data_IF_644872757212
#
_entry.id   IF_644872757212
#
_cell.length_a   1.000
_cell.length_b   1.000
_cell.length_c   1.000
_cell.angle_alpha   90.00
_cell.angle_beta   90.00
_cell.angle_gamma   90.00
#
_symmetry.space_group_name_H-M   'P 1'
#
loop_
_entity.id
_entity.type
_entity.pdbx_description
1 polymer ?
#
# COMPACT_ATOMS: atom_id res chain seq x y z
N UNK A 1 -14.48 9.62 -9.08
CA UNK A 1 -13.93 9.51 -9.68
C UNK A 1 -13.95 8.63 -11.39
N UNK A 2 -14.13 9.28 -12.01
CA UNK A 2 -14.55 8.88 -13.82
C UNK A 2 -13.46 8.66 -14.72
N UNK A 3 -13.55 7.69 -15.47
CA UNK A 3 -12.12 7.13 -16.55
C UNK A 3 -12.42 8.22 -17.47
N UNK A 4 -10.54 8.64 -17.83
CA UNK A 4 -10.78 9.59 -19.08
C UNK A 4 -11.72 9.18 -20.70
N UNK A 5 -12.16 9.96 -20.86
CA UNK A 5 -12.92 9.44 -22.20
C UNK A 5 -12.28 9.10 -22.98
N UNK A 6 -10.97 8.93 -23.22
CA UNK A 6 -9.80 8.30 -24.24
C UNK A 6 -9.92 6.87 -24.48
N UNK A 7 -10.12 6.28 -22.91
CA UNK A 7 -10.19 4.75 -22.76
C UNK A 7 -10.76 4.71 -23.08
N UNK A 8 -12.38 4.75 -23.87
CA UNK A 8 -13.34 4.26 -24.39
C UNK A 8 -12.75 3.80 -25.80
N UNK A 9 -11.88 3.98 -26.08
CA UNK A 9 -11.11 3.57 -27.38
C UNK A 9 -10.49 1.88 -27.09
N UNK A 10 -10.15 2.02 -25.99
CA UNK A 10 -9.33 0.41 -25.45
C UNK A 10 -10.27 -0.70 -24.58
N UNK A 11 -11.19 -0.29 -24.30
CA UNK A 11 -12.52 -1.20 -23.51
C UNK A 11 -13.93 0.08 -23.93
N UNK A 12 -14.21 -0.34 -25.14
CA UNK A 12 -15.58 0.69 -24.92
C UNK A 12 -16.91 0.02 -24.09
N UNK A 13 -16.60 -1.05 -23.68
CA UNK A 13 -18.15 -1.44 -22.40
C UNK A 13 -17.89 -1.20 -21.22
N UNK A 14 -17.00 -1.24 -20.46
CA UNK A 14 -16.83 -1.33 -19.60
C UNK A 14 -16.51 0.42 -19.08
N UNK A 15 -15.67 0.84 -19.62
CA UNK A 15 -15.29 2.32 -19.67
C UNK A 15 -16.88 3.95 -19.44
N UNK A 16 -17.51 3.20 -20.74
CA UNK A 16 -18.91 3.29 -20.92
C UNK A 16 -19.36 3.36 -19.61
N UNK A 17 -19.54 2.20 -19.05
CA UNK A 17 -20.42 2.02 -18.07
C UNK A 17 -19.82 2.74 -16.48
N UNK A 18 -18.27 2.58 -16.54
CA UNK A 18 -17.90 3.23 -14.96
C UNK A 18 -18.06 5.12 -15.27
N UNK A 19 -18.06 5.70 -17.29
CA UNK A 19 -18.44 6.87 -16.85
C UNK A 19 -19.82 7.07 -16.84
N UNK A 20 -21.01 6.18 -17.05
CA UNK A 20 -22.15 6.25 -16.40
C UNK A 20 -22.30 6.37 -14.70
N UNK A 21 -21.55 5.41 -14.32
CA UNK A 21 -21.52 5.11 -12.85
C UNK A 21 -21.56 6.39 -12.20
N UNK A 22 -20.09 7.03 -12.82
CA UNK A 22 -19.75 8.45 -12.18
C UNK A 22 -20.68 9.75 -12.23
N UNK A 23 -21.31 9.49 -13.32
CA UNK A 23 -22.74 10.46 -13.69
C UNK A 23 -23.61 10.37 -13.00
N UNK A 24 -24.26 9.20 -12.61
CA UNK A 24 -25.22 8.48 -11.72
C UNK A 24 -24.83 9.29 -9.70
N UNK A 25 -23.57 8.94 -9.74
CA UNK A 25 -22.85 9.53 -8.42
C UNK A 25 -22.84 10.92 -8.41
N UNK A 26 -22.75 11.84 -9.24
CA UNK A 26 -22.06 13.43 -9.37
C UNK A 26 -24.00 13.42 -9.04
N UNK A 27 -25.11 12.92 -10.02
CA UNK A 27 -26.23 13.32 -9.89
C UNK A 27 -27.01 13.09 -8.52
N UNK A 28 -26.21 11.85 -7.76
CA UNK A 28 -26.66 11.79 -6.28
C UNK A 28 -26.13 12.64 -5.66
N UNK A 29 -25.00 12.69 -5.61
CA UNK A 29 -24.44 14.06 -4.86
C UNK A 29 -25.14 15.67 -5.08
N UNK A 30 -25.43 16.07 -5.99
CA UNK A 30 -26.42 16.95 -6.36
C UNK A 30 -27.48 16.73 -6.17
N UNK A 31 -27.92 15.78 -5.66
CA UNK A 31 -29.38 15.84 -5.08
C UNK A 31 -29.09 15.65 -3.35
N UNK A 32 -28.39 15.46 -2.94
CA UNK A 32 -27.61 14.73 -1.29
C UNK A 32 -28.38 13.37 -1.14
N UNK A 33 -28.45 12.95 -1.75
CA UNK A 33 -28.45 11.37 -2.16
C UNK A 33 -27.22 10.82 -2.16
N UNK A 34 -26.07 11.11 -2.31
CA UNK A 34 -24.84 9.94 -2.53
C UNK A 34 -24.07 9.65 -1.08
N UNK A 35 -24.42 8.21 -1.52
CA UNK A 35 -23.79 7.52 -0.30
C UNK A 35 -22.12 7.39 -0.60
N UNK A 36 -21.16 7.73 0.42
CA UNK A 36 -20.09 7.25 -0.45
C UNK A 36 -19.67 5.28 -0.39
N UNK A 37 -18.91 4.95 -1.10
CA UNK A 37 -18.90 3.55 -1.53
C UNK A 37 -18.33 3.24 -0.38
N UNK A 38 -18.39 2.15 0.77
CA UNK A 38 -17.48 2.02 1.74
C UNK A 38 -17.63 2.50 2.91
N UNK A 39 -18.75 3.20 3.20
CA UNK A 39 -19.44 3.98 4.24
C UNK A 39 -19.89 2.75 4.95
N UNK A 40 -19.23 2.65 6.17
CA UNK A 40 -19.97 1.53 7.80
C UNK A 40 -19.12 0.10 7.16
N UNK A 41 -18.34 -0.09 5.88
CA UNK A 41 -17.87 -1.22 5.44
C UNK A 41 -16.63 -1.42 6.90
N UNK A 42 -15.54 -0.41 6.96
CA UNK A 42 -14.43 0.10 8.14
C UNK A 42 -15.09 -0.35 9.47
N UNK A 43 -14.38 -1.22 10.12
CA UNK A 43 -14.50 -1.37 11.46
C UNK A 43 -13.92 -1.09 12.38
N UNK A 44 -12.35 -0.53 11.68
CA UNK A 44 -11.12 -0.13 12.46
C UNK A 44 -10.43 0.45 11.16
N UNK A 45 -10.41 1.64 11.67
CA UNK A 45 -8.73 2.19 10.90
C UNK A 45 -7.73 2.76 12.43
N UNK A 46 -6.45 3.18 12.08
CA UNK A 46 -5.75 4.06 12.66
C UNK A 46 -4.69 4.64 11.54
N UNK A 47 -4.09 5.81 11.95
CA UNK A 47 -3.42 6.53 11.30
C UNK A 47 -2.02 6.80 12.41
N UNK A 48 -1.33 5.98 12.72
CA UNK A 48 -0.28 6.42 13.97
C UNK A 48 1.06 7.29 13.10
N UNK A 49 1.32 8.29 13.70
CA UNK A 49 1.78 9.70 13.34
C UNK A 49 3.05 9.77 13.94
N UNK A 50 3.69 8.94 15.09
CA UNK A 50 4.83 9.06 15.95
C UNK A 50 5.57 7.80 16.03
N UNK A 51 6.91 7.99 15.85
CA UNK A 51 7.66 6.53 16.05
C UNK A 51 7.08 5.40 17.16
N UNK A 52 6.89 6.22 17.87
CA UNK A 52 6.13 5.44 19.45
C UNK A 52 5.03 4.88 19.20
N UNK A 53 3.95 5.39 18.55
CA UNK A 53 2.67 4.78 18.01
C UNK A 53 2.89 3.40 17.00
N UNK A 54 3.95 3.98 15.94
CA UNK A 54 4.25 2.73 14.81
C UNK A 54 4.41 1.80 15.30
N UNK A 55 5.64 2.00 16.40
CA UNK A 55 6.23 0.90 16.78
C UNK A 55 5.40 -0.03 17.90
N UNK A 56 4.66 0.30 18.51
CA UNK A 56 3.07 -0.01 19.21
C UNK A 56 2.26 -1.10 18.39
N UNK A 57 1.78 -0.17 17.47
CA UNK A 57 1.19 -0.94 16.39
C UNK A 57 1.58 -2.39 16.03
N UNK A 58 3.15 -2.23 15.16
CA UNK A 58 3.78 -3.03 14.92
C UNK A 58 4.08 -4.29 15.50
N UNK A 59 4.47 -3.76 17.09
CA UNK A 59 4.83 -4.91 18.04
C UNK A 59 2.90 -5.34 18.63
N UNK A 60 1.79 -4.79 18.59
CA UNK A 60 0.75 -5.50 18.43
C UNK A 60 0.13 -6.77 16.73
N UNK A 61 0.39 -6.03 15.68
CA UNK A 61 0.64 -7.08 15.06
C UNK A 61 1.09 -8.19 14.91
N UNK A 62 3.01 -7.96 15.60
CA UNK A 62 3.09 -9.13 16.01
C UNK A 62 2.44 -10.43 17.08
N UNK A 63 2.09 -9.51 17.51
CA UNK A 63 0.79 -10.44 18.80
C UNK A 63 -0.23 -11.01 18.61
N UNK A 64 -0.73 -10.11 17.20
CA UNK A 64 -1.75 -11.04 16.88
C UNK A 64 -1.75 -12.02 15.52
N UNK A 65 -0.37 -12.08 15.36
CA UNK A 65 0.25 -13.53 14.88
C UNK A 65 -0.93 -13.75 13.46
N UNK A 66 -1.86 -12.77 12.71
CA UNK A 66 -2.42 -13.06 11.77
C UNK A 66 -1.61 -12.76 10.29
N UNK A 67 -2.05 -13.46 9.07
CA UNK A 67 -1.94 -13.02 8.00
C UNK A 67 -1.82 -11.88 7.71
N UNK A 68 -1.36 -10.78 7.00
CA UNK A 68 -1.37 -9.30 6.51
C UNK A 68 -1.78 -9.13 5.15
N UNK A 69 -2.28 -8.24 4.67
CA UNK A 69 -2.15 -7.93 3.54
C UNK A 69 -1.76 -6.37 3.55
N UNK A 70 -0.88 -5.98 2.87
CA UNK A 70 0.51 -5.25 2.75
C UNK A 70 0.76 -4.57 1.38
N UNK A 71 0.28 -3.32 1.91
CA UNK A 71 0.41 -2.84 0.22
C UNK A 71 1.61 -1.19 0.58
N UNK A 72 2.17 -0.59 -0.71
CA UNK A 72 2.59 0.47 -0.32
C UNK A 72 2.90 1.55 -0.95
N UNK A 73 2.37 3.11 -0.49
CA UNK A 73 2.61 3.82 -1.73
C UNK A 73 4.03 4.53 -1.86
N UNK A 74 4.81 4.75 -3.07
CA UNK A 74 6.52 5.25 -3.50
C UNK A 74 6.50 6.68 -4.29
N UNK A 75 7.09 7.29 -4.55
CA UNK A 75 7.55 8.19 -4.88
C UNK A 75 7.87 8.22 -6.40
N UNK A 76 8.60 6.94 -6.78
CA UNK A 76 9.22 6.85 -7.53
C UNK A 76 9.22 5.15 -8.59
N UNK A 77 9.06 4.93 -9.75
CA UNK A 77 8.70 3.28 -10.10
C UNK A 77 9.92 2.85 -10.27
N UNK A 78 11.24 3.40 -9.85
CA UNK A 78 12.81 2.33 -9.56
C UNK A 78 13.07 2.26 -8.15
N UNK A 79 12.96 0.90 -7.80
CA UNK A 79 13.34 0.81 -6.60
C UNK A 79 14.52 1.57 -5.99
N UNK A 80 15.09 1.59 -6.15
CA UNK A 80 16.60 2.51 -5.82
C UNK A 80 16.33 3.70 -5.70
N UNK A 81 15.39 4.33 -6.49
CA UNK A 81 14.95 6.13 -5.93
C UNK A 81 13.40 6.23 -5.47
N UNK A 82 12.87 4.59 -5.07
CA UNK A 82 11.05 4.74 -4.97
C UNK A 82 11.10 5.81 -3.35
N UNK A 83 11.60 5.50 -2.96
CA UNK A 83 11.39 5.33 -1.24
C UNK A 83 10.32 5.13 -0.82
N UNK A 84 9.39 5.01 0.17
CA UNK A 84 8.64 4.32 0.97
C UNK A 84 7.41 5.42 1.61
N UNK A 85 7.15 5.80 0.69
CA UNK A 85 6.05 7.37 1.05
C UNK A 85 5.10 6.69 1.91
N UNK A 86 4.15 5.75 2.21
CA UNK A 86 3.22 5.23 3.19
C UNK A 86 3.29 3.60 3.05
N UNK A 87 3.06 3.19 4.11
CA UNK A 87 2.98 1.34 4.47
C UNK A 87 1.68 1.02 4.96
N UNK A 88 0.84 0.16 4.21
CA UNK A 88 -0.56 -0.39 4.96
C UNK A 88 -0.59 -1.36 5.46
N UNK A 89 -1.31 -2.13 6.54
CA UNK A 89 -0.97 -3.13 6.87
C UNK A 89 -2.86 -3.70 7.23
N UNK A 90 -2.95 -4.71 6.55
CA UNK A 90 -4.85 -5.22 6.91
C UNK A 90 -4.31 -6.37 7.56
N UNK A 91 -5.08 -6.76 8.35
CA UNK A 91 -5.61 -8.24 8.69
C UNK A 91 -7.12 -8.53 9.09
N UNK A 92 -7.62 -8.17 8.18
CA UNK A 92 -9.14 -8.56 8.35
C UNK A 92 -9.68 -7.33 6.99
N UNK A 93 -10.86 -7.55 5.84
CA UNK A 93 -11.38 -6.81 5.19
C UNK A 93 -11.50 -5.81 5.49
N UNK A 94 -12.08 -5.42 6.82
CA UNK A 94 -12.35 -4.05 7.39
C UNK A 94 -11.84 -3.86 8.34
N UNK A 95 -10.54 -4.11 8.29
CA UNK A 95 -9.54 -3.82 9.61
C UNK A 95 -8.16 -3.37 9.46
N UNK A 96 -7.95 -2.01 9.40
CA UNK A 96 -5.94 -2.08 9.07
C UNK A 96 -5.69 -0.70 9.57
N UNK A 97 -4.54 -0.29 9.06
CA UNK A 97 -3.59 0.70 9.66
C UNK A 97 -2.50 1.17 8.31
N UNK A 98 -2.26 2.35 8.38
CA UNK A 98 -1.60 2.89 7.67
C UNK A 98 -0.98 4.20 8.43
N UNK A 99 0.50 4.13 7.83
CA UNK A 99 1.46 5.60 8.24
C UNK A 99 2.45 5.87 7.11
N UNK A 100 2.65 6.79 7.16
CA UNK A 100 4.28 7.65 6.67
C UNK A 100 5.43 6.93 7.09
N UNK A 101 6.09 6.31 6.30
CA UNK A 101 7.24 6.14 6.37
C UNK A 101 8.27 7.39 5.92
N UNK A 102 8.29 7.71 4.56
CA UNK A 102 9.53 8.94 4.60
C UNK A 102 8.41 9.87 3.60
N UNK A 103 7.49 9.86 3.79
CA UNK A 103 6.62 11.04 3.48
C UNK A 103 6.50 11.83 4.92
N UNK A 104 6.34 13.38 4.72
CA UNK A 104 6.40 14.05 5.56
C UNK A 104 5.33 15.42 5.51
N UNK A 105 4.23 15.18 6.20
CA UNK A 105 2.70 16.11 5.49
C UNK A 105 3.63 17.92 5.80
N UNK A 106 3.02 18.91 4.96
CA UNK A 106 3.72 19.72 5.33
C UNK A 106 2.38 20.96 6.20
N UNK A 107 2.32 21.30 7.51
CA UNK A 107 1.21 21.69 8.09
C UNK A 107 0.44 23.06 7.37
N UNK A 108 -0.43 22.86 7.52
CA UNK A 108 -1.75 23.63 6.95
C UNK A 108 -1.27 24.38 5.13
N UNK A 109 -1.06 23.52 4.58
CA UNK A 109 -0.84 23.01 2.99
C UNK A 109 -2.09 23.25 2.21
N UNK A 110 -3.03 23.85 2.04
CA UNK A 110 -4.04 24.10 1.28
C UNK A 110 -4.18 23.76 -0.08
N UNK A 111 -2.69 23.25 -0.71
CA UNK A 111 -2.35 23.59 -2.15
C UNK A 111 -1.11 22.25 -2.25
N UNK A 112 -0.76 21.77 -3.36
CA UNK A 112 0.17 21.12 -3.51
C UNK A 112 1.43 21.77 -4.01
N UNK A 113 2.62 21.37 -3.09
CA UNK A 113 2.81 19.41 -2.62
C UNK A 113 2.24 19.71 -1.07
N UNK A 114 1.37 18.78 -0.77
CA UNK A 114 0.71 18.90 0.67
C UNK A 114 1.62 18.37 1.86
N UNK A 115 3.02 17.38 1.32
CA UNK A 115 3.76 16.77 1.72
C UNK A 115 5.35 16.95 1.23
N UNK A 116 6.30 16.66 1.90
CA UNK A 116 7.85 16.19 0.99
C UNK A 116 8.23 15.11 1.23
N UNK A 117 9.51 14.78 0.84
CA UNK A 117 9.90 13.71 0.70
C UNK A 117 11.23 13.70 2.14
N UNK A 118 10.89 13.04 3.04
CA UNK A 118 11.73 12.78 4.09
C UNK A 118 12.08 11.82 4.95
N UNK A 119 13.49 11.25 4.21
CA UNK A 119 14.18 9.62 4.70
C UNK A 119 13.87 8.98 6.26
N UNK A 120 13.35 9.05 6.83
CA UNK A 120 12.81 8.48 8.25
C UNK A 120 13.39 7.33 8.53
N UNK A 121 14.42 7.04 8.92
CA UNK A 121 15.67 5.98 9.28
C UNK A 121 14.74 5.58 10.12
N UNK A 122 14.49 6.45 11.32
CA UNK A 122 13.95 5.58 12.23
C UNK A 122 12.50 4.57 12.20
N UNK A 123 11.85 4.84 11.45
CA UNK A 123 10.59 4.35 11.00
C UNK A 123 11.22 3.35 10.07
N UNK A 124 11.68 3.01 9.39
CA UNK A 124 12.67 2.11 8.01
C UNK A 124 13.65 1.30 9.31
N UNK A 125 13.63 1.38 10.61
CA UNK A 125 14.12 0.39 10.97
C UNK A 125 13.37 -0.31 11.97
N UNK A 126 12.14 0.13 12.38
CA UNK A 126 10.99 -0.72 13.19
C UNK A 126 10.17 -1.12 11.81
N UNK A 127 10.27 -0.94 10.92
CA UNK A 127 9.74 -1.87 9.63
C UNK A 127 10.86 -2.96 9.32
N UNK A 128 12.01 -3.04 8.96
CA UNK A 128 13.17 -3.98 9.11
C UNK A 128 12.94 -4.61 10.25
N UNK A 129 13.01 -4.11 11.25
CA UNK A 129 12.67 -5.13 12.45
C UNK A 129 11.61 -6.32 12.61
N UNK A 130 10.55 -5.37 12.42
CA UNK A 130 8.98 -6.15 12.26
C UNK A 130 9.41 -7.19 10.83
N UNK A 131 9.59 -6.97 9.88
CA UNK A 131 9.63 -8.02 9.09
C UNK A 131 10.38 -9.11 9.09
N UNK A 132 11.78 -8.73 10.08
CA UNK A 132 12.47 -9.71 10.54
C UNK A 132 11.67 -11.15 11.10
N UNK A 133 11.18 -10.01 12.20
CA UNK A 133 10.02 -10.69 13.60
C UNK A 133 8.98 -11.78 13.11
N UNK A 134 8.28 -11.05 11.93
CA UNK A 134 6.99 -11.20 10.91
C UNK A 134 7.38 -13.00 10.50
N UNK A 135 6.34 -13.70 10.73
CA UNK A 135 6.81 -14.94 9.72
C UNK A 135 5.38 -15.67 9.60
N UNK A 136 4.31 -14.62 9.20
CA UNK A 136 2.87 -14.88 8.94
C UNK A 136 2.90 -15.08 7.18
N UNK A 137 1.54 -14.88 6.61
CA UNK A 137 1.49 -14.64 5.67
C UNK A 137 1.54 -13.26 5.27
N UNK A 138 1.71 -13.18 4.06
CA UNK A 138 2.21 -11.37 3.40
C UNK A 138 1.42 -12.04 2.76
N UNK A 139 0.36 -11.05 2.01
CA UNK A 139 -0.36 -10.69 1.06
C UNK A 139 -0.17 -9.74 0.14
N UNK A 140 -0.23 -9.99 -1.05
CA UNK A 140 0.43 -8.35 -2.14
C UNK A 140 -0.25 -8.23 -3.09
N UNK A 141 -0.22 -7.38 -3.84
CA UNK A 141 -0.78 -7.32 -4.93
C UNK A 141 -0.08 -6.68 -6.09
N UNK A 142 0.79 -7.92 -7.26
CA UNK A 142 2.00 -7.30 -8.08
C UNK A 142 3.23 -7.24 -6.77
N UNK A 143 3.37 -8.42 -6.21
CA UNK A 143 4.35 -8.58 -5.21
C UNK A 143 5.79 -8.30 -5.65
N UNK A 144 6.19 -8.22 -7.01
CA UNK A 144 7.42 -8.06 -7.79
C UNK A 144 7.82 -6.84 -7.48
N UNK A 145 6.39 -5.85 -7.01
CA UNK A 145 7.67 -4.35 -7.00
C UNK A 145 7.45 -3.91 -5.80
N UNK A 146 6.50 -4.24 -5.00
CA UNK A 146 6.17 -3.71 -3.43
C UNK A 146 7.64 -4.19 -2.85
N UNK A 147 7.70 -5.46 -2.48
CA UNK A 147 8.63 -6.65 -2.39
C UNK A 147 10.17 -6.06 -2.68
N UNK A 148 10.21 -5.18 -4.27
CA UNK A 148 11.49 -5.27 -4.71
C UNK A 148 11.67 -4.18 -3.60
N UNK A 149 10.72 -2.76 -3.90
CA UNK A 149 10.97 -1.46 -3.13
C UNK A 149 11.60 -1.78 -1.65
N UNK A 150 10.77 -2.86 -0.53
CA UNK A 150 11.07 -3.27 0.50
C UNK A 150 12.31 -3.58 0.59
N UNK A 151 12.63 -4.65 0.00
CA UNK A 151 13.69 -4.68 -0.01
C UNK A 151 14.77 -4.05 -0.17
N UNK A 152 14.51 -3.24 -0.92
CA UNK A 152 16.61 -1.95 -1.31
C UNK A 152 15.98 -1.47 -0.22
N UNK A 153 14.85 -0.45 0.29
CA UNK A 153 14.88 0.49 0.87
C UNK A 153 15.14 0.22 2.48
N UNK A 154 15.08 -1.49 2.73
CA UNK A 154 15.18 -2.08 4.21
C UNK A 154 16.39 -2.60 4.85
N UNK A 155 16.74 -3.21 3.39
CA UNK A 155 17.94 -4.52 3.87
C UNK A 155 18.89 -3.74 2.78
N UNK A 156 18.92 -3.03 2.14
CA UNK A 156 20.46 -2.98 1.23
C UNK A 156 21.05 -1.67 1.14
N UNK A 157 22.23 -1.46 1.35
CA UNK A 157 23.04 0.22 1.14
C UNK A 157 23.01 0.26 0.20
N UNK A 158 23.33 -0.30 -1.02
CA UNK A 158 23.28 0.45 -2.39
C UNK A 158 23.11 -1.03 -3.45
N UNK A 159 22.71 -0.28 -4.45
CA UNK A 159 22.57 -1.65 -6.06
C UNK A 159 23.29 -2.99 -5.94
N UNK A 160 24.61 -2.57 -5.61
CA UNK A 160 25.52 -3.76 -5.51
C UNK A 160 25.92 -4.26 -4.42
N UNK A 161 25.00 -4.12 -3.21
CA UNK A 161 24.70 -5.09 -2.05
C UNK A 161 24.29 -6.50 -1.91
N UNK A 162 25.09 -7.18 -2.35
CA UNK A 162 24.73 -9.08 -2.64
C UNK A 162 24.14 -9.39 -0.99
N UNK A 163 24.70 -8.61 -0.14
CA UNK A 163 24.42 -9.42 1.65
C UNK A 163 23.07 -8.59 2.09
N UNK A 164 23.12 -7.60 1.91
CA UNK A 164 22.01 -7.05 2.17
C UNK A 164 20.57 -7.86 1.27
N UNK A 165 20.63 -7.66 -0.54
CA UNK A 165 19.36 -8.40 -1.41
C UNK A 165 19.10 -9.68 -1.35
N UNK A 166 20.01 -10.83 -0.60
CA UNK A 166 19.99 -12.12 -0.37
C UNK A 166 19.20 -12.28 1.34
N UNK A 167 19.58 -11.28 1.77
CA UNK A 167 18.87 -11.51 3.79
C UNK A 167 17.33 -10.55 3.83
N UNK A 168 17.46 -9.36 2.56
CA UNK A 168 16.00 -8.98 2.07
C UNK A 168 15.08 -10.26 1.75
N UNK A 169 15.55 -11.08 0.88
CA UNK A 169 14.87 -11.97 0.11
C UNK A 169 14.40 -13.16 1.03
N UNK A 170 15.41 -13.59 1.55
CA UNK A 170 15.14 -14.84 2.85
C UNK A 170 13.92 -14.16 3.89
N UNK A 171 13.50 -12.85 3.70
CA UNK A 171 13.02 -11.99 5.28
C UNK A 171 11.45 -12.31 4.20
N UNK A 172 11.47 -11.19 2.88
CA UNK A 172 10.30 -10.33 2.63
C UNK A 172 9.54 -11.78 1.99
N UNK A 173 10.39 -12.73 1.48
CA UNK A 173 9.82 -14.21 0.33
C UNK A 173 9.85 -15.87 1.10
N UNK A 174 9.44 -15.26 3.18
CA UNK A 174 9.55 -16.88 3.67
C UNK A 174 8.12 -16.66 3.69
N UNK A 175 7.09 -16.40 3.57
CA UNK A 175 5.76 -17.42 3.51
C UNK A 175 3.94 -15.56 3.15
N UNK A 176 4.35 -15.83 1.55
CA UNK A 176 3.96 -14.70 0.44
C UNK A 176 2.32 -15.22 -0.47
N UNK A 177 1.81 -14.22 -0.72
CA UNK A 177 0.97 -14.52 -2.06
C UNK A 177 0.78 -13.65 -2.17
N UNK A 178 0.88 -13.48 -3.88
CA UNK A 178 -0.16 -12.54 -4.84
C UNK A 178 -0.96 -12.38 -5.10
N UNK A 179 -1.94 -11.73 -4.86
CA UNK A 179 -3.39 -11.44 -5.31
C UNK A 179 -3.89 -11.67 -6.90
N UNK A 180 -2.51 -10.83 -7.83
CA UNK A 180 -2.55 -11.04 -9.00
C UNK A 180 -2.11 -11.98 -9.68
N UNK A 181 -0.90 -12.68 -8.86
CA UNK A 181 -0.56 -14.66 -9.71
C UNK A 181 -2.21 -15.39 -9.25
N UNK A 182 -2.50 -14.87 -7.91
CA UNK A 182 -4.01 -16.39 -7.66
C UNK A 182 -4.91 -15.57 -8.55
N UNK A 183 -5.20 -14.65 -9.24
CA UNK A 183 -5.83 -13.76 -10.21
C UNK A 183 -5.95 -14.79 -11.40
N UNK A 184 -4.78 -14.55 -11.73
CA UNK A 184 -4.18 -15.03 -13.25
C UNK A 184 -4.34 -16.60 -13.04
N UNK A 185 -4.08 -17.18 -12.53
CA UNK A 185 -3.91 -18.87 -12.16
C UNK A 185 -5.15 -19.18 -11.91
N UNK A 186 -6.09 -18.44 -11.32
CA UNK A 186 -8.12 -19.14 -10.97
C UNK A 186 -8.47 -18.52 -12.46
N UNK A 187 -8.31 -17.77 -12.84
CA UNK A 187 -8.73 -17.15 -13.98
C UNK A 187 -8.59 -17.55 -15.76
N UNK A 188 -7.05 -17.45 -15.77
CA UNK A 188 -6.75 -18.11 -16.99
C UNK A 188 -6.82 -16.42 -17.80
N UNK A 189 -6.21 -15.11 -16.96
CA UNK A 189 -6.80 -14.17 -17.48
C UNK A 189 -5.60 -13.13 -16.78
N UNK A 190 -5.13 -12.46 -18.00
CA UNK A 190 -4.15 -11.00 -17.45
C UNK A 190 -5.39 -10.10 -16.82
N UNK A 191 -5.17 -9.87 -15.05
CA UNK A 191 -6.06 -9.03 -14.67
C UNK A 191 -5.02 -7.68 -15.04
#
# INVERSE_FOLDING_TARGET
>A
YTPNYRQVFYDPPVVRAKIAQGMDALLDHIRGQYAEPGQGIIEFEAYPDTPEKIKAWLDQLLEMNKPLAIDIESFGLKHYNAGIGTITFCWSKTQGIAFNVDYEPIEGATEAPYGRINRNDIVRNLLREFFIKYTQRQMYHNISYDVYVLIYQLFMDNLIDTEGLLHGMEIMLRNWDCTKLITYLATNSCA
#
